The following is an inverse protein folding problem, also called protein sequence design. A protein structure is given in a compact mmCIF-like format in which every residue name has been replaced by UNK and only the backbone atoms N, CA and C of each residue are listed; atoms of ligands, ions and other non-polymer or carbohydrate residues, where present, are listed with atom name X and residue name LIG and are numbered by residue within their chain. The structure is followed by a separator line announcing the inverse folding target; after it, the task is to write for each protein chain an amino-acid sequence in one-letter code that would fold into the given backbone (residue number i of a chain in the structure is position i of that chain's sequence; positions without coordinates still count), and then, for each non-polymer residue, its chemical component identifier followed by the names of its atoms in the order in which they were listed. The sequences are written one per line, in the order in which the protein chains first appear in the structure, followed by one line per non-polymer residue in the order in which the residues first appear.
data_IF_079574031568
#
_entry.id   IF_079574031568
#
_cell.length_a   1.000
_cell.length_b   1.000
_cell.length_c   1.000
_cell.angle_alpha   90.00
_cell.angle_beta   90.00
_cell.angle_gamma   90.00
#
_symmetry.space_group_name_H-M   'P 1'
#
loop_
_entity.id
_entity.type
_entity.pdbx_description
1 polymer ?
#
# COMPACT_ATOMS: atom_id res chain seq x y z
N UNK A 1 -28.27 19.72 -6.52
CA UNK A 1 -27.35 19.06 -6.51
C UNK A 1 -25.96 18.99 -5.85
N UNK A 2 -26.12 19.09 -4.90
CA UNK A 2 -24.61 18.87 -3.47
C UNK A 2 -24.16 17.94 -4.01
N UNK A 3 -22.59 18.28 -4.41
CA UNK A 3 -21.48 17.56 -4.63
C UNK A 3 -21.02 17.03 -3.15
N UNK A 4 -21.62 15.45 -3.03
CA UNK A 4 -20.86 14.94 -1.83
C UNK A 4 -18.97 14.79 -1.94
N UNK A 5 -18.63 15.93 -1.58
CA UNK A 5 -16.92 15.44 -1.20
C UNK A 5 -17.08 14.97 -0.67
N UNK A 6 -15.98 13.39 -1.26
CA UNK A 6 -15.41 12.43 -0.49
C UNK A 6 -14.53 13.07 0.54
N UNK A 7 -14.76 12.63 1.60
CA UNK A 7 -14.18 12.56 2.44
C UNK A 7 -12.55 12.26 2.26
N UNK A 8 -11.57 12.97 2.05
CA UNK A 8 -10.07 13.21 1.46
C UNK A 8 -9.42 12.89 3.06
N UNK A 9 -9.15 11.57 3.07
CA UNK A 9 -8.05 11.17 4.35
C UNK A 9 -6.48 12.09 4.08
N UNK A 10 -6.06 12.16 5.28
CA UNK A 10 -5.09 12.86 5.42
C UNK A 10 -3.89 12.17 4.29
N UNK A 11 -3.53 11.16 4.57
CA UNK A 11 -2.48 10.34 3.53
C UNK A 11 -2.77 9.82 2.73
N UNK A 12 -4.06 10.08 2.22
CA UNK A 12 -4.78 9.79 0.51
C UNK A 12 -3.38 10.43 -0.63
N UNK A 13 -2.88 11.78 -0.49
CA UNK A 13 -1.77 12.21 -1.38
C UNK A 13 -0.54 10.92 -1.43
N UNK A 14 -0.20 10.84 -0.07
CA UNK A 14 0.89 10.23 -0.10
C UNK A 14 0.63 8.52 -0.54
N UNK A 15 -0.55 8.02 -1.25
CA UNK A 15 -0.65 6.96 -1.15
C UNK A 15 -0.98 7.31 -2.61
N UNK A 16 -1.53 8.26 -3.37
CA UNK A 16 -2.09 8.59 -4.71
C UNK A 16 -0.27 8.65 -5.05
N UNK A 17 0.72 9.32 -4.71
CA UNK A 17 2.10 9.36 -5.13
C UNK A 17 2.78 7.47 -5.03
N UNK A 18 2.70 7.23 -4.10
CA UNK A 18 2.98 5.83 -4.04
C UNK A 18 2.85 4.84 -5.02
N UNK A 19 1.08 5.01 -5.30
CA UNK A 19 0.25 4.33 -6.38
C UNK A 19 0.98 4.42 -7.79
N UNK A 20 1.13 5.84 -8.09
CA UNK A 20 2.18 6.13 -9.24
C UNK A 20 3.15 5.85 -9.31
N UNK A 21 3.58 5.72 -8.77
CA UNK A 21 5.57 5.43 -8.57
C UNK A 21 5.41 3.73 -9.13
N UNK A 22 4.65 3.80 -8.30
CA UNK A 22 4.53 1.61 -8.55
C UNK A 22 4.23 1.38 -9.87
N UNK A 23 2.82 2.14 -10.52
CA UNK A 23 2.32 1.94 -11.88
C UNK A 23 3.25 2.19 -12.74
N UNK A 24 4.49 3.08 -12.32
CA UNK A 24 5.45 3.49 -13.61
C UNK A 24 6.73 2.33 -13.40
N UNK A 25 6.79 1.70 -12.21
CA UNK A 25 7.88 0.62 -11.97
C UNK A 25 8.14 -0.20 -13.19
N UNK A 26 8.65 -0.67 -13.98
CA UNK A 26 8.54 -1.36 -14.83
C UNK A 26 8.87 -2.98 -14.01
N UNK A 27 8.32 -3.74 -14.21
CA UNK A 27 8.08 -5.19 -13.50
C UNK A 27 7.85 -5.02 -11.99
N UNK A 28 7.18 -4.21 -11.09
CA UNK A 28 6.38 -4.02 -10.00
C UNK A 28 5.74 -5.37 -10.06
N UNK A 29 4.89 -5.66 -10.57
CA UNK A 29 3.81 -6.64 -10.65
C UNK A 29 4.16 -7.93 -11.78
N UNK A 30 4.38 -9.24 -11.58
CA UNK A 30 4.53 -10.47 -12.21
C UNK A 30 3.90 -10.48 -13.62
N UNK A 31 4.30 -10.47 -14.82
CA UNK A 31 3.25 -10.45 -15.60
C UNK A 31 3.55 -12.00 -16.37
N UNK A 32 1.97 -12.49 -15.96
CA UNK A 32 1.64 -13.86 -16.10
C UNK A 32 1.44 -14.08 -17.75
N UNK A 33 2.15 -15.37 -17.98
CA UNK A 33 2.13 -15.92 -19.29
C UNK A 33 2.10 -17.12 -19.11
N UNK A 34 1.18 -17.99 -20.02
CA UNK A 34 0.95 -19.13 -20.56
C UNK A 34 2.16 -20.40 -20.75
N UNK A 35 3.21 -19.72 -20.85
CA UNK A 35 4.69 -20.49 -21.18
C UNK A 35 5.22 -20.94 -19.82
N UNK A 36 4.48 -20.54 -18.77
CA UNK A 36 5.18 -20.78 -17.48
C UNK A 36 4.49 -21.79 -17.03
N UNK A 37 4.70 -22.52 -15.76
CA UNK A 37 3.75 -23.45 -15.11
C UNK A 37 3.10 -22.12 -14.34
N UNK A 38 1.79 -22.26 -14.15
CA UNK A 38 0.96 -21.41 -12.93
C UNK A 38 1.25 -21.63 -11.19
N UNK A 39 2.39 -22.95 -11.35
CA UNK A 39 2.19 -23.27 -9.80
C UNK A 39 3.73 -21.91 -9.42
N UNK A 40 4.41 -21.59 -10.48
CA UNK A 40 5.84 -20.46 -10.52
C UNK A 40 4.91 -19.14 -9.90
N UNK A 41 3.44 -18.44 -10.62
CA UNK A 41 2.84 -17.52 -10.47
C UNK A 41 2.30 -18.04 -8.77
N UNK A 42 2.14 -19.20 -8.40
CA UNK A 42 1.54 -19.27 -6.69
C UNK A 42 3.10 -18.73 -6.13
N UNK A 43 4.13 -19.67 -6.39
CA UNK A 43 5.28 -18.98 -5.63
C UNK A 43 5.66 -17.40 -5.39
N UNK A 44 5.47 -16.92 -6.58
CA UNK A 44 5.66 -15.44 -7.05
C UNK A 44 4.64 -14.91 -6.26
N UNK A 45 3.68 -14.87 -5.94
CA UNK A 45 2.75 -14.40 -4.95
C UNK A 45 2.40 -14.46 -3.47
N UNK A 46 2.73 -15.52 -3.15
CA UNK A 46 3.59 -16.17 -1.64
C UNK A 46 5.05 -15.57 -1.65
N UNK A 47 5.98 -15.34 -2.35
CA UNK A 47 7.31 -14.07 -2.12
C UNK A 47 6.47 -12.48 -1.65
N UNK A 48 5.98 -11.67 -2.64
CA UNK A 48 4.60 -11.08 -2.22
C UNK A 48 4.03 -10.86 -1.20
N UNK A 49 3.76 -11.67 -0.93
CA UNK A 49 2.88 -11.62 0.36
C UNK A 49 3.36 -12.10 1.64
N UNK A 50 4.56 -12.73 1.85
CA UNK A 50 6.03 -12.58 2.40
C UNK A 50 6.49 -11.14 2.50
N UNK A 51 6.84 -10.61 1.71
CA UNK A 51 7.37 -9.30 1.15
C UNK A 51 6.11 -8.25 2.04
N UNK A 52 5.61 -8.39 2.09
CA UNK A 52 3.93 -7.47 2.52
C UNK A 52 3.98 -7.81 4.19
N UNK A 53 4.16 -8.92 4.59
CA UNK A 53 3.82 -9.13 6.01
C UNK A 53 5.30 -8.81 6.80
N UNK A 54 6.52 -9.05 6.19
CA UNK A 54 7.53 -8.21 6.42
C UNK A 54 7.49 -6.70 6.99
N UNK A 55 6.81 -5.87 5.86
CA UNK A 55 6.76 -5.01 5.99
C UNK A 55 5.99 -4.18 7.20
N UNK A 56 4.45 -5.24 6.89
CA UNK A 56 3.80 -4.48 8.06
C UNK A 56 4.16 -4.93 9.27
N UNK A 57 5.03 -6.00 9.44
CA UNK A 57 5.46 -6.08 11.30
C UNK A 57 5.75 -4.96 11.37
N UNK A 58 7.10 -5.09 10.81
CA UNK A 58 8.25 -3.98 10.85
C UNK A 58 7.64 -2.17 10.50
N UNK A 59 6.64 -2.03 10.26
CA UNK A 59 6.04 -0.46 10.13
C UNK A 59 6.38 0.14 9.32
N UNK A 60 6.61 -0.36 8.28
CA UNK A 60 7.52 0.13 7.25
C UNK A 60 6.57 0.16 6.07
N UNK A 61 5.46 1.59 6.54
CA UNK A 61 4.26 1.72 5.94
C UNK A 61 3.97 1.71 4.28
N UNK A 62 4.79 2.66 3.96
CA UNK A 62 4.85 2.62 2.18
C UNK A 62 5.44 1.29 1.58
N UNK A 63 6.45 0.49 2.13
CA UNK A 63 6.30 -0.99 1.67
C UNK A 63 5.10 -2.13 1.60
N UNK A 64 4.71 -1.97 2.76
CA UNK A 64 3.72 -2.47 3.54
C UNK A 64 2.27 -2.23 2.73
N UNK A 65 1.83 -0.62 2.62
CA UNK A 65 1.06 -0.40 1.21
C UNK A 65 1.27 -0.53 0.02
N UNK A 66 2.82 -0.96 -0.70
CA UNK A 66 2.80 -1.34 -2.23
C UNK A 66 3.27 -2.82 -2.07
N UNK A 67 3.76 -3.33 -1.62
CA UNK A 67 3.30 -4.92 -1.56
C UNK A 67 2.13 -5.57 -1.21
N UNK A 68 1.43 -4.57 -0.31
CA UNK A 68 -0.07 -5.31 -0.29
C UNK A 68 -1.23 -5.10 -1.73
N UNK A 69 -0.52 -4.13 -2.17
CA UNK A 69 -1.65 -3.34 -3.05
C UNK A 69 -0.99 -4.18 -4.82
N UNK A 70 0.19 -4.98 -4.75
CA UNK A 70 0.77 -5.70 -5.79
C UNK A 70 0.17 -6.61 -5.52
N UNK A 71 0.46 -7.69 -4.32
CA UNK A 71 -0.41 -8.62 -4.00
C UNK A 71 -1.80 -9.27 -4.71
N UNK A 72 -2.69 -8.02 -3.93
CA UNK A 72 -4.22 -7.74 -4.43
C UNK A 72 -4.12 -7.62 -5.96
N UNK A 73 -3.42 -7.25 -6.73
CA UNK A 73 -3.91 -7.06 -8.33
C UNK A 73 -3.06 -7.96 -8.89
N UNK A 74 -2.24 -8.95 -8.36
CA UNK A 74 -1.30 -10.09 -9.17
C UNK A 74 -2.33 -11.15 -8.82
N UNK A 75 -3.05 -11.38 -7.42
CA UNK A 75 -4.00 -12.21 -6.96
C UNK A 75 -5.52 -12.15 -7.37
N UNK A 76 -5.70 -11.23 -7.61
CA UNK A 76 -7.16 -10.97 -8.43
C UNK A 76 -7.37 -10.74 -10.00
N UNK A 77 -6.54 -10.15 -9.99
CA UNK A 77 -6.51 -9.88 -11.53
C UNK A 77 -5.44 -10.41 -12.61
N UNK A 78 -4.45 -10.50 -12.00
CA UNK A 78 -3.18 -11.52 -13.16
C UNK A 78 -3.14 -12.75 -13.00
N UNK A 79 -3.28 -13.38 -11.74
CA UNK A 79 -3.46 -14.52 -11.66
C UNK A 79 -4.25 -15.80 -12.20
N UNK A 80 -5.43 -15.04 -12.24
CA UNK A 80 -7.01 -15.65 -13.22
C UNK A 80 -6.71 -15.54 -14.16
N UNK A 81 -5.83 -14.80 -15.06
CA UNK A 81 -5.64 -14.59 -16.66
C UNK A 81 -4.77 -15.68 -16.81
N UNK A 82 -4.20 -16.60 -16.04
CA UNK A 82 -3.35 -17.69 -16.79
C UNK A 82 -4.77 -18.78 -17.09
N UNK A 83 -4.70 -19.49 -18.34
CA UNK A 83 -5.68 -20.95 -18.76
C UNK A 83 -5.72 -21.49 -17.66
N UNK A 84 -4.63 -22.09 -17.05
CA UNK A 84 -4.97 -23.45 -16.15
C UNK A 84 -5.22 -23.05 -14.70
N UNK A 85 -5.90 -21.97 -14.34
CA UNK A 85 -5.99 -21.25 -13.06
C UNK A 85 -7.05 -22.12 -12.42
N UNK A 86 -8.33 -22.04 -13.40
CA UNK A 86 -9.47 -22.47 -13.34
C UNK A 86 -9.34 -23.97 -13.27
N UNK A 87 -8.21 -24.77 -13.43
CA UNK A 87 -8.28 -26.42 -13.27
C UNK A 87 -8.33 -26.66 -11.32
N UNK A 88 -9.17 -27.86 -11.57
CA UNK A 88 -9.28 -28.01 -10.14
C UNK A 88 -7.88 -28.70 -8.90
N UNK A 89 -6.78 -28.97 -10.15
CA UNK A 89 -5.58 -29.48 -9.67
C UNK A 89 -5.21 -28.34 -8.78
N UNK A 90 -5.34 -27.08 -8.79
CA UNK A 90 -5.06 -25.56 -8.34
C UNK A 90 -5.75 -25.69 -7.31
N UNK A 91 -6.97 -25.94 -6.71
CA UNK A 91 -8.21 -25.65 -5.39
C UNK A 91 -7.44 -25.35 -4.35
N UNK A 92 -6.30 -25.79 -3.73
CA UNK A 92 -6.09 -25.89 -2.61
C UNK A 92 -5.36 -24.52 -2.49
N UNK A 93 -4.59 -24.06 -3.49
CA UNK A 93 -3.64 -22.62 -3.80
C UNK A 93 -4.30 -21.93 -3.97
N UNK A 94 -5.70 -22.01 -4.94
CA UNK A 94 -6.64 -20.52 -4.88
C UNK A 94 -7.41 -20.33 -3.43
N UNK A 95 -7.52 -21.57 -3.09
CA UNK A 95 -8.14 -21.17 -2.09
C UNK A 95 -7.52 -20.54 -0.44
N UNK A 96 -6.48 -20.68 -0.70
CA UNK A 96 -5.30 -20.29 0.26
C UNK A 96 -5.35 -18.63 0.02
N UNK A 97 -4.77 -18.82 -1.55
CA UNK A 97 -4.67 -17.61 -1.89
C UNK A 97 -5.44 -16.51 -1.65
N UNK A 98 -6.74 -16.78 -1.84
CA UNK A 98 -8.42 -15.77 -1.24
C UNK A 98 -8.36 -15.66 0.18
N UNK A 99 -7.95 -16.41 1.12
CA UNK A 99 -7.78 -16.59 2.39
C UNK A 99 -6.73 -15.21 3.02
N UNK A 100 -5.54 -15.22 2.00
CA UNK A 100 -4.65 -14.54 2.04
C UNK A 100 -4.68 -13.01 1.82
N UNK A 101 -5.49 -13.00 0.95
CA UNK A 101 -6.07 -11.75 0.05
C UNK A 101 -7.22 -10.93 0.95
N UNK A 102 -7.87 -11.97 2.27
CA UNK A 102 -8.74 -11.43 2.85
C UNK A 102 -8.08 -10.54 4.08
N UNK A 103 -6.84 -11.62 4.26
CA UNK A 103 -6.14 -10.91 5.57
C UNK A 103 -5.49 -10.13 4.77
N UNK A 104 -4.44 -9.75 3.81
CA UNK A 104 -4.08 -8.59 3.19
C UNK A 104 -5.16 -7.53 2.99
N UNK A 105 -6.26 -7.61 2.77
CA UNK A 105 -7.19 -6.15 2.42
C UNK A 105 -7.45 -5.66 3.74
N UNK A 106 -7.48 -6.50 5.08
CA UNK A 106 -7.49 -5.90 6.43
C UNK A 106 -6.46 -5.06 7.39
N UNK A 107 -5.35 -6.28 6.81
CA UNK A 107 -4.06 -5.49 7.35
C UNK A 107 -3.88 -4.21 6.66
N UNK A 108 -3.91 -3.72 5.30
CA UNK A 108 -4.21 -2.84 4.59
C UNK A 108 -4.45 -1.71 4.93
N UNK A 109 -5.92 -1.55 5.83
CA UNK A 109 -7.06 -0.78 5.99
C UNK A 109 -6.32 0.11 7.32
N UNK A 110 -5.35 -1.39 7.95
CA UNK A 110 -4.42 -0.64 9.17
C UNK A 110 -3.54 0.05 8.68
N UNK A 111 -2.65 -0.55 7.83
CA UNK A 111 -1.73 0.18 7.58
C UNK A 111 -2.06 2.13 6.85
N UNK A 112 -3.47 1.74 6.40
CA UNK A 112 -3.70 3.53 5.58
C UNK A 112 -4.24 4.03 6.82
N UNK A 113 -4.64 3.71 7.98
CA UNK A 113 -5.02 3.89 9.02
C UNK A 113 -3.88 4.82 9.91
N UNK A 114 -2.67 4.15 9.88
CA UNK A 114 -1.13 4.23 10.32
C UNK A 114 -1.25 5.46 10.02
N UNK A 115 -1.14 5.11 8.19
CA UNK A 115 -0.63 6.68 7.55
C UNK A 115 -1.39 7.55 7.62
N UNK A 116 -2.37 7.72 8.31
CA UNK A 116 -3.20 8.90 8.24
C UNK A 116 -3.23 9.18 9.84
N UNK A 117 -2.70 8.38 10.73
CA UNK A 117 -1.67 8.93 11.94
C UNK A 117 -1.01 9.97 11.81
N UNK A 118 0.31 9.19 10.70
CA UNK A 118 1.69 10.30 10.77
C UNK A 118 1.59 11.39 10.25
N UNK A 119 0.65 11.74 9.08
CA UNK A 119 0.07 12.34 8.19
C UNK A 119 -0.04 13.59 9.31
N UNK A 120 -1.47 13.40 10.43
CA UNK A 120 -2.33 13.98 11.31
C UNK A 120 -0.40 14.60 12.58
N UNK A 121 0.01 13.91 12.84
CA UNK A 121 0.84 14.43 13.70
C UNK A 121 1.71 14.88 13.20
N UNK A 122 2.18 14.71 12.04
CA UNK A 122 2.86 15.87 11.20
C UNK A 122 2.37 17.11 11.13
N UNK A 123 1.71 17.44 10.74
CA UNK A 123 0.38 18.62 10.44
C UNK A 123 0.30 19.42 11.97
N UNK A 124 -0.01 18.56 12.66
CA UNK A 124 0.38 19.22 14.40
C UNK A 124 1.78 19.51 14.76
N UNK A 125 2.64 18.76 14.45
CA UNK A 125 3.96 19.68 14.90
C UNK A 125 4.69 20.49 14.03
N UNK A 126 3.91 20.73 12.78
CA UNK A 126 4.40 21.98 12.16
C UNK A 126 3.93 23.29 12.64
N UNK A 127 2.57 22.91 12.57
CA UNK A 127 1.50 24.01 13.52
C UNK A 127 2.34 24.46 14.99
N UNK A 128 2.49 23.70 15.38
CA UNK A 128 3.31 23.97 17.07
C UNK A 128 4.70 24.82 17.14
N UNK A 129 5.33 24.51 15.64
CA UNK A 129 6.76 24.90 15.15
C UNK A 129 6.51 26.34 15.10
N UNK A 130 5.23 26.48 14.20
CA UNK A 130 5.14 27.68 13.24
C UNK A 130 4.34 28.88 14.35
N UNK A 131 3.88 28.48 15.69
CA UNK A 131 3.43 29.66 16.72
C UNK A 131 4.59 29.93 17.62
N UNK A 132 5.85 28.87 17.59
CA UNK A 132 6.66 29.49 18.13
C UNK A 132 7.89 30.39 17.62
N UNK A 133 7.65 30.42 16.59
CA UNK A 133 8.96 31.28 15.34
C UNK A 133 8.81 32.98 15.65
N UNK A 134 7.78 33.26 16.14
CA UNK A 134 7.60 34.94 15.87
C UNK A 134 7.80 35.82 17.40
N UNK A 135 8.52 35.04 18.47
CA UNK A 135 8.39 35.94 19.49
C UNK A 135 9.68 36.08 19.83
N UNK A 136 10.90 36.15 18.90
CA UNK A 136 12.25 36.02 19.33
C UNK A 136 13.11 37.25 18.24
N UNK A 137 12.32 38.17 17.31
CA UNK A 137 12.82 39.06 16.61
C UNK A 137 12.85 40.80 17.50
N UNK A 138 12.47 41.09 18.01
CA UNK A 138 11.85 42.48 18.77
C UNK A 138 12.89 42.70 20.00
N UNK A 139 14.21 42.44 20.25
CA UNK A 139 14.49 43.05 20.86
C UNK A 139 16.14 42.93 20.88
N UNK A 140 16.53 44.44 20.20
CA UNK A 140 17.96 45.04 19.58
C UNK A 140 17.72 45.64 18.57
N UNK A 141 16.89 47.07 18.56
CA UNK A 141 17.77 48.01 17.91
C UNK A 141 17.80 49.38 19.37
N UNK A 142 18.18 49.65 20.02
CA UNK A 142 18.57 50.80 20.84
C UNK A 142 19.93 50.81 20.46
N UNK A 143 20.34 51.70 19.57
CA UNK A 143 20.95 53.32 19.41
C UNK A 143 21.06 54.56 19.16
#
# INVERSE_FOLDING_TARGET
MTATTKATRPSDSRRAALRKADDATVGGIPLVSNMFSIDRYFEAAEKLLNCFNVAYKERRLDDAYVYGRRFAKFSLDSLPSHQHYRAERHWLQKTKNNQDMADVVVKLETVVQWMDQEELQKEEEELRIGDGGLETRLVQTSD
#
